data_IF_990485699325
#
_entry.id   IF_990485699325
#
_cell.length_a   1.000
_cell.length_b   1.000
_cell.length_c   1.000
_cell.angle_alpha   90.00
_cell.angle_beta   90.00
_cell.angle_gamma   90.00
#
_symmetry.space_group_name_H-M   'P 1'
#
loop_
_entity.id
_entity.type
_entity.pdbx_description
1 polymer ?
#
# COMPACT_ATOMS: atom_id res chain seq x y z
N UNK A 1 -12.63 -4.25 1.65
CA UNK A 1 -11.31 -4.66 1.42
C UNK A 1 -10.35 -4.96 2.67
N UNK A 2 -10.10 -5.78 3.13
CA UNK A 2 -9.01 -6.27 4.16
C UNK A 2 -7.76 -6.06 3.96
N UNK A 3 -7.23 -5.25 4.92
CA UNK A 3 -5.39 -5.30 4.85
C UNK A 3 -5.35 -6.71 6.07
N UNK A 4 -4.08 -6.66 5.96
CA UNK A 4 -3.12 -8.20 7.00
C UNK A 4 -2.35 -6.99 6.66
N UNK A 5 -1.20 -6.80 7.98
CA UNK A 5 0.03 -6.57 8.26
C UNK A 5 0.36 -7.31 9.10
N UNK A 6 1.86 -7.84 8.16
CA UNK A 6 2.54 -8.69 8.49
C UNK A 6 3.82 -8.49 8.78
N UNK A 7 3.96 -9.56 10.16
CA UNK A 7 5.75 -8.89 10.89
C UNK A 7 6.85 -9.92 9.91
N UNK A 8 6.53 -9.14 8.83
CA UNK A 8 8.34 -9.68 8.12
C UNK A 8 8.85 -8.34 7.45
N UNK A 9 9.46 -8.64 6.88
CA UNK A 9 10.73 -7.25 6.16
C UNK A 9 10.21 -7.19 5.11
N UNK A 10 9.93 -8.27 4.23
CA UNK A 10 9.10 -8.01 3.09
C UNK A 10 8.08 -9.87 2.33
N UNK A 11 7.16 -9.56 1.92
CA UNK A 11 6.54 -10.73 1.33
C UNK A 11 6.37 -10.85 0.34
N UNK A 12 6.34 -12.30 -0.11
CA UNK A 12 6.39 -13.03 -1.55
C UNK A 12 4.61 -12.83 -2.38
N UNK A 13 5.08 -12.03 -3.13
CA UNK A 13 3.85 -11.59 -4.39
C UNK A 13 3.93 -13.03 -4.79
N UNK A 14 2.57 -13.17 -5.48
CA UNK A 14 2.20 -14.38 -6.86
C UNK A 14 3.20 -14.46 -7.76
N UNK A 15 3.93 -13.72 -7.98
CA UNK A 15 4.85 -14.02 -9.13
C UNK A 15 6.12 -14.38 -8.66
N UNK A 16 5.98 -14.95 -7.36
CA UNK A 16 7.41 -14.98 -6.62
C UNK A 16 8.42 -14.01 -5.96
N UNK A 17 8.17 -12.58 -6.67
CA UNK A 17 9.11 -11.42 -6.50
C UNK A 17 8.92 -11.04 -4.46
N UNK A 18 9.78 -10.59 -3.59
CA UNK A 18 9.37 -10.29 -2.55
C UNK A 18 9.03 -8.54 -2.77
N UNK A 19 8.33 -8.29 -2.12
CA UNK A 19 7.87 -6.96 -2.05
C UNK A 19 6.91 -6.55 -0.36
N UNK A 20 7.39 -5.03 -0.54
CA UNK A 20 6.71 -4.42 1.00
C UNK A 20 5.28 -4.40 0.76
N UNK A 21 4.73 -4.63 -0.18
CA UNK A 21 3.16 -4.93 -0.41
C UNK A 21 2.35 -5.65 -1.46
N UNK A 22 1.56 -5.84 -1.48
CA UNK A 22 0.16 -6.50 -2.80
C UNK A 22 -1.07 -6.19 -2.18
N UNK A 23 -1.79 -6.39 -3.49
CA UNK A 23 -3.59 -6.34 -3.84
C UNK A 23 -3.72 -7.35 -4.24
N UNK A 24 -4.82 -8.21 -4.01
CA UNK A 24 -5.07 -9.65 -4.57
C UNK A 24 -6.86 -9.18 -4.60
N UNK A 25 -7.48 -9.33 -5.52
CA UNK A 25 -8.32 -9.59 -5.94
C UNK A 25 -8.64 -10.85 -6.84
N UNK A 26 -10.38 -11.40 -7.22
CA UNK A 26 -10.58 -12.42 -8.47
C UNK A 26 -10.99 -11.21 -9.65
N UNK A 27 -10.52 -10.97 -10.49
CA UNK A 27 -10.75 -10.37 -11.68
C UNK A 27 -12.13 -9.70 -12.53
N UNK A 28 -12.91 -10.53 -12.12
CA UNK A 28 -14.17 -11.24 -12.79
C UNK A 28 -15.46 -11.39 -12.03
N UNK A 29 -14.42 -11.11 -10.18
CA UNK A 29 -15.72 -11.47 -9.54
C UNK A 29 -15.71 -10.86 -8.11
N UNK A 30 -16.57 -9.32 -8.02
CA UNK A 30 -16.72 -8.50 -7.17
C UNK A 30 -17.46 -8.86 -6.21
N UNK A 31 -17.76 -9.46 -6.57
CA UNK A 31 -18.36 -10.67 -4.93
C UNK A 31 -17.28 -11.09 -3.62
N UNK A 32 -16.04 -11.77 -4.21
CA UNK A 32 -15.01 -12.49 -3.79
C UNK A 32 -14.40 -10.80 -3.11
N UNK A 33 -14.24 -10.94 -1.46
CA UNK A 33 -13.55 -10.22 -0.31
C UNK A 33 -12.03 -9.65 -1.13
N UNK A 34 -11.85 -8.69 -1.64
CA UNK A 34 -10.26 -8.55 -1.51
C UNK A 34 -9.17 -8.13 -0.48
N UNK A 35 -7.79 -8.59 -1.08
CA UNK A 35 -7.40 -7.97 0.57
C UNK A 35 -5.95 -7.23 -0.11
N UNK A 36 -5.10 -6.71 0.83
CA UNK A 36 -3.91 -6.38 1.23
C UNK A 36 -2.94 -6.68 1.69
N UNK A 37 -2.09 -7.32 1.67
CA UNK A 37 -0.85 -7.86 2.52
C UNK A 37 0.07 -6.24 2.40
N UNK A 38 0.46 -6.27 3.78
CA UNK A 38 1.74 -5.20 3.63
C UNK A 38 2.63 -5.99 5.02
N UNK A 39 4.02 -5.69 4.28
CA UNK A 39 5.02 -5.73 5.18
C UNK A 39 5.65 -4.86 5.93
N UNK A 40 5.81 -5.12 7.39
CA UNK A 40 5.91 -4.53 8.66
C UNK A 40 7.02 -4.71 9.12
N UNK A 41 7.79 -5.44 9.54
CA UNK A 41 8.49 -6.32 10.14
C UNK A 41 9.98 -5.59 10.11
N UNK A 42 10.29 -4.33 9.48
CA UNK A 42 11.44 -3.58 9.52
C UNK A 42 11.45 -2.23 10.33
N UNK A 43 9.78 -2.38 11.06
CA UNK A 43 9.46 -0.93 11.61
C UNK A 43 10.31 -0.14 12.45
N UNK A 44 10.86 -1.19 13.25
CA UNK A 44 11.65 -0.91 14.64
C UNK A 44 13.00 -0.76 13.93
N UNK A 45 13.48 -1.24 13.19
CA UNK A 45 15.08 -1.01 12.33
C UNK A 45 14.66 0.56 11.73
N UNK A 46 13.78 0.77 10.82
CA UNK A 46 13.52 2.14 10.74
C UNK A 46 13.14 3.36 11.58
N UNK A 47 12.34 2.73 12.60
CA UNK A 47 12.17 4.09 13.71
C UNK A 47 13.56 4.47 14.09
N UNK A 48 14.73 3.63 14.68
CA UNK A 48 16.35 3.47 14.85
C UNK A 48 17.05 4.37 13.91
N UNK A 49 16.81 4.35 12.01
CA UNK A 49 17.11 4.75 11.33
C UNK A 49 16.76 5.81 11.38
N UNK A 50 15.85 6.48 10.56
CA UNK A 50 15.28 7.71 10.84
C UNK A 50 13.85 8.28 11.36
N UNK A 51 13.39 7.44 12.52
CA UNK A 51 12.55 8.55 13.54
C UNK A 51 11.09 7.42 13.05
N UNK A 52 10.55 7.99 14.16
CA UNK A 52 8.97 7.14 13.81
C UNK A 52 7.86 7.56 12.65
N UNK A 53 7.98 8.90 13.10
CA UNK A 53 7.09 9.29 11.82
C UNK A 53 7.47 9.04 10.15
N UNK A 54 8.87 9.06 10.24
CA UNK A 54 9.45 8.27 8.89
C UNK A 54 8.77 6.84 8.91
N UNK A 55 9.31 6.29 9.93
CA UNK A 55 9.37 4.18 9.10
C UNK A 55 7.37 4.71 9.50
N UNK A 56 6.79 5.11 10.02
CA UNK A 56 4.79 5.18 9.49
C UNK A 56 4.88 5.79 8.17
N UNK A 57 5.11 6.49 7.87
CA UNK A 57 5.16 7.24 6.39
C UNK A 57 5.47 6.19 5.69
N UNK A 58 6.39 5.39 5.58
CA UNK A 58 6.76 4.25 4.66
C UNK A 58 5.79 3.28 4.53
N UNK A 59 5.50 2.77 5.96
CA UNK A 59 4.46 1.82 5.83
C UNK A 59 2.63 2.33 5.28
N UNK A 60 2.98 3.75 5.60
CA UNK A 60 1.32 4.45 5.29
C UNK A 60 1.46 4.51 2.82
N UNK A 61 2.61 4.52 3.31
CA UNK A 61 2.76 5.21 1.75
C UNK A 61 2.48 3.20 1.13
N UNK A 62 2.69 2.02 1.56
CA UNK A 62 2.37 0.95 0.91
C UNK A 62 1.09 0.88 0.81
N UNK A 63 0.76 1.12 2.17
CA UNK A 63 -0.98 0.54 2.44
C UNK A 63 -1.69 1.47 1.45
N UNK A 64 -1.24 2.77 1.12
CA UNK A 64 -2.19 3.64 0.09
C UNK A 64 -1.53 3.36 -1.57
N UNK A 65 -0.42 2.90 -1.68
CA UNK A 65 -0.65 2.16 -2.66
C UNK A 65 -1.28 1.12 -3.37
N UNK A 66 -1.16 0.31 -2.44
CA UNK A 66 -1.95 -1.24 -2.21
C UNK A 66 -3.60 -0.81 -2.47
N UNK A 67 -4.43 0.05 -1.79
CA UNK A 67 -5.14 0.76 -1.60
C UNK A 67 -5.55 0.96 -2.76
N UNK A 68 -4.94 1.59 -3.47
CA UNK A 68 -5.34 2.14 -5.30
C UNK A 68 -5.35 1.35 -6.01
N UNK A 69 -4.78 0.17 -5.83
CA UNK A 69 -4.88 -1.18 -6.38
C UNK A 69 -6.36 -1.39 -6.44
N UNK A 70 -6.53 -1.22 -5.22
CA UNK A 70 -7.70 -1.61 -4.92
C UNK A 70 -9.20 -0.97 -5.60
N UNK A 71 -8.87 0.47 -5.44
CA UNK A 71 -9.74 1.37 -6.21
C UNK A 71 -9.80 1.53 -7.74
N UNK A 72 -8.46 0.96 -8.21
CA UNK A 72 -8.40 0.64 -9.95
C UNK A 72 -9.42 -0.68 -10.14
N UNK A 73 -9.49 -1.77 -9.08
CA UNK A 73 -10.06 -3.25 -9.79
C UNK A 73 -11.43 -2.64 -9.72
N UNK A 74 -12.10 -2.47 -8.47
CA UNK A 74 -13.29 -1.97 -7.72
C UNK A 74 -14.19 -1.02 -8.79
N UNK A 75 -13.10 0.04 -10.25
CA UNK A 75 -13.46 0.81 -10.65
C UNK A 75 -13.50 -0.06 -12.29
N UNK A 76 -12.85 -0.66 -12.37
CA UNK A 76 -12.54 -1.23 -13.98
C UNK A 76 -11.68 -0.40 -14.46
N UNK A 77 -10.94 -0.20 -14.04
CA UNK A 77 -9.99 1.38 -14.85
C UNK A 77 -9.19 0.19 -15.65
N UNK A 78 -9.65 1.15 -17.12
CA UNK A 78 -7.96 0.63 -18.04
C UNK A 78 -7.11 1.31 -18.44
N UNK A 79 -6.41 0.96 -17.04
CA UNK A 79 -4.63 1.25 -17.80
C UNK A 79 -3.74 0.39 -17.80
N UNK A 80 -2.69 1.15 -18.48
CA UNK A 80 -1.14 -0.02 -18.63
C UNK A 80 -0.89 -0.59 -17.47
N UNK A 81 -0.33 -1.61 -16.74
CA UNK A 81 0.64 -2.16 -16.06
C UNK A 81 1.09 -1.02 -15.58
N UNK A 82 1.72 -0.37 -16.17
CA UNK A 82 2.89 0.90 -15.90
C UNK A 82 2.40 1.72 -15.53
N UNK A 83 1.00 2.22 -16.13
CA UNK A 83 -0.12 3.37 -15.54
C UNK A 83 -0.74 2.98 -14.03
N UNK A 84 -1.03 1.87 -14.12
CA UNK A 84 -1.51 1.80 -12.43
C UNK A 84 -0.70 1.81 -11.34
N UNK A 85 0.82 1.18 -12.08
CA UNK A 85 1.83 1.26 -10.89
C UNK A 85 1.98 3.19 -10.77
N UNK A 86 1.99 3.61 -11.61
CA UNK A 86 2.40 5.09 -11.70
C UNK A 86 1.05 6.09 -11.11
N UNK A 87 -0.31 5.50 -11.06
CA UNK A 87 -1.15 6.26 -10.29
C UNK A 87 -1.22 5.60 -9.16
N UNK A 88 -1.23 4.10 -8.55
CA UNK A 88 -0.87 3.93 -7.30
C UNK A 88 0.50 4.68 -6.39
N UNK A 89 1.23 5.08 -6.76
CA UNK A 89 2.81 6.01 -6.27
C UNK A 89 2.09 7.50 -6.19
N UNK A 90 1.60 7.92 -7.10
CA UNK A 90 1.45 9.16 -7.32
C UNK A 90 -0.01 9.54 -6.28
N UNK A 91 -0.84 8.40 -5.80
CA UNK A 91 -2.53 9.23 -5.38
C UNK A 91 -1.56 8.61 -3.59
N UNK A 92 -0.99 7.56 -3.18
CA UNK A 92 -0.50 7.00 -2.01
C UNK A 92 0.35 8.52 -1.60
N UNK A 93 1.08 9.21 -2.38
CA UNK A 93 1.97 10.38 -2.01
C UNK A 93 0.79 11.54 -1.88
N UNK A 94 0.09 11.95 -2.79
CA UNK A 94 -1.35 12.59 -2.28
C UNK A 94 -1.95 12.80 -0.83
N UNK A 95 -2.23 11.49 -1.16
CA UNK A 95 -2.99 10.92 0.30
C UNK A 95 -2.46 11.45 1.83
N UNK A 96 -0.79 10.85 1.60
CA UNK A 96 -0.08 11.27 2.71
C UNK A 96 0.36 12.97 3.24
N UNK A 97 0.11 13.66 2.30
CA UNK A 97 0.87 15.23 1.90
C UNK A 97 -0.43 16.10 2.64
N UNK A 98 -1.52 15.58 1.64
CA UNK A 98 -3.24 16.35 2.29
C UNK A 98 -3.37 15.60 3.81
N UNK A 99 -3.22 14.50 4.28
CA UNK A 99 -3.00 14.18 5.81
C UNK A 99 -2.59 15.11 6.52
N UNK A 100 -1.29 15.36 6.12
CA UNK A 100 0.15 15.83 6.61
C UNK A 100 0.03 17.39 6.83
N UNK A 101 -0.71 18.07 5.77
CA UNK A 101 -1.27 19.49 5.74
C UNK A 101 -2.77 19.82 6.62
N UNK A 102 -3.59 18.74 7.01
CA UNK A 102 -4.53 19.01 8.02
C UNK A 102 -4.81 18.43 8.76
N UNK A 103 -4.00 17.57 9.13
CA UNK A 103 -4.05 17.11 10.62
C UNK A 103 -3.24 17.92 11.38
N UNK A 104 -4.20 18.40 12.86
CA UNK A 104 -3.33 19.27 13.56
C UNK A 104 -2.27 18.28 14.67
N UNK A 105 -1.42 18.87 15.09
CA UNK A 105 -0.10 18.82 15.41
C UNK A 105 -0.34 18.95 17.47
N UNK A 106 -0.35 17.89 18.05
CA UNK A 106 -0.54 18.28 19.58
C UNK A 106 0.53 19.22 20.00
#
# INVERSE_FOLDING_TARGET
VVAYIKNKKKIRAMDGDLVYGTFWSMEDDYTVEPYIRVAAGDYLDLCDKWGKDSALTAILLTIGHELTHYFQWINALELTPIGMERQATKYARYVLDDYAETREHP
#
